data_IF_478763668639
#
_entry.id   IF_478763668639
#
_cell.length_a   1.000
_cell.length_b   1.000
_cell.length_c   1.000
_cell.angle_alpha   90.00
_cell.angle_beta   90.00
_cell.angle_gamma   90.00
#
_symmetry.space_group_name_H-M   'P 1'
#
loop_
_entity.id
_entity.type
_entity.pdbx_description
1 polymer ?
#
# COMPACT_ATOMS: atom_id res chain seq x y z
N UNK A 1 15.09 -21.36 -6.04
CA UNK A 1 14.93 -20.89 -4.82
C UNK A 1 13.89 -19.91 -5.14
N UNK A 2 13.01 -19.26 -4.78
CA UNK A 2 12.79 -18.35 -4.69
C UNK A 2 13.32 -16.85 -4.12
N UNK A 3 13.35 -15.84 -4.82
CA UNK A 3 14.19 -14.66 -4.49
C UNK A 3 13.24 -13.93 -3.38
N UNK A 4 13.56 -13.21 -2.53
CA UNK A 4 13.21 -12.19 -1.75
C UNK A 4 12.01 -11.34 -2.06
N UNK A 5 11.97 -11.43 -3.14
CA UNK A 5 10.99 -10.26 -4.37
C UNK A 5 9.89 -11.18 -4.91
N UNK A 6 10.08 -12.48 -5.24
CA UNK A 6 8.95 -13.00 -5.81
C UNK A 6 8.24 -13.73 -4.35
N UNK A 7 8.95 -13.76 -3.03
CA UNK A 7 7.82 -14.15 -1.94
C UNK A 7 7.49 -13.49 -1.36
N UNK A 8 7.99 -12.04 -1.29
CA UNK A 8 6.96 -10.87 -0.58
C UNK A 8 5.87 -10.55 -2.18
N UNK A 9 5.98 -10.44 -3.69
CA UNK A 9 5.02 -10.12 -4.21
C UNK A 9 4.05 -11.65 -4.28
N UNK A 10 4.47 -13.12 -3.49
CA UNK A 10 3.61 -13.81 -3.31
C UNK A 10 2.59 -13.77 -2.24
N UNK A 11 3.43 -12.76 -1.16
CA UNK A 11 2.15 -12.43 0.13
C UNK A 11 1.47 -11.93 0.14
N UNK A 12 2.30 -10.73 -1.12
CA UNK A 12 1.53 -9.48 -1.54
C UNK A 12 0.14 -9.87 -2.28
N UNK A 13 0.18 -10.43 -2.84
CA UNK A 13 -0.97 -11.29 -3.83
C UNK A 13 -1.83 -11.93 -3.23
N UNK A 14 -1.54 -12.51 -2.08
CA UNK A 14 -2.67 -13.11 -0.89
C UNK A 14 -3.13 -12.59 -0.02
N UNK A 15 -3.02 -11.24 0.12
CA UNK A 15 -3.62 -10.74 0.83
C UNK A 15 -4.77 -10.60 1.24
N UNK A 16 -5.66 -10.59 1.82
CA UNK A 16 -6.70 -9.98 1.94
C UNK A 16 -7.73 -9.43 2.81
N UNK A 17 -7.43 -8.04 2.49
CA UNK A 17 -8.16 -7.00 3.21
C UNK A 17 -9.67 -7.03 2.59
N UNK A 18 -10.67 -6.85 4.05
CA UNK A 18 -12.32 -6.78 4.24
C UNK A 18 -12.39 -5.22 4.41
N UNK A 19 -13.13 -4.67 3.71
CA UNK A 19 -14.19 -3.81 3.97
C UNK A 19 -15.38 -3.87 5.10
N UNK A 20 -15.84 -3.95 5.68
CA UNK A 20 -17.02 -4.45 6.71
C UNK A 20 -17.46 -3.23 6.70
N UNK A 21 -18.80 -2.82 5.91
CA UNK A 21 -19.66 -2.05 5.91
C UNK A 21 -21.59 -2.51 7.08
N UNK A 22 -21.38 -1.97 7.79
CA UNK A 22 -22.21 -2.36 9.23
C UNK A 22 -23.30 -1.34 8.67
N UNK A 23 -23.32 -0.41 8.22
CA UNK A 23 -24.44 0.32 7.67
C UNK A 23 -23.90 1.81 6.62
N UNK A 24 -25.22 2.10 6.03
CA UNK A 24 -24.95 3.08 4.97
C UNK A 24 -26.02 3.87 5.02
N UNK A 25 -25.37 5.06 5.17
CA UNK A 25 -26.52 6.45 5.11
C UNK A 25 -26.60 7.02 3.47
N UNK A 26 -27.80 7.39 2.81
CA UNK A 26 -28.48 7.91 2.11
C UNK A 26 -28.69 9.11 2.32
N UNK A 27 -27.69 10.39 1.46
CA UNK A 27 -27.98 11.41 1.76
C UNK A 27 -28.49 12.56 0.58
N UNK A 28 -29.16 11.37 -0.43
CA UNK A 28 -30.00 12.19 -1.21
C UNK A 28 -29.67 12.83 -2.15
N UNK A 29 -28.24 12.75 -2.72
CA UNK A 29 -27.41 13.70 -3.46
C UNK A 29 -26.53 12.45 -4.44
N UNK A 30 -26.78 11.33 -4.74
CA UNK A 30 -25.63 10.44 -4.64
C UNK A 30 -24.48 10.08 -4.36
N UNK A 31 -24.66 10.79 -2.65
CA UNK A 31 -23.85 10.72 -2.14
C UNK A 31 -24.01 9.48 -0.48
N UNK A 32 -23.46 9.04 -0.07
CA UNK A 32 -23.64 7.93 0.83
C UNK A 32 -22.41 7.83 1.62
N UNK A 33 -22.56 7.86 2.94
CA UNK A 33 -21.63 7.37 4.26
C UNK A 33 -21.72 5.97 4.41
N UNK A 34 -20.59 5.48 4.70
CA UNK A 34 -20.61 4.28 4.86
C UNK A 34 -20.07 4.40 6.52
N UNK A 35 -20.48 3.20 7.72
CA UNK A 35 -20.34 3.18 8.69
C UNK A 35 -19.54 1.57 8.99
N UNK A 36 -17.95 2.01 9.04
CA UNK A 36 -17.04 1.15 8.88
C UNK A 36 -16.67 0.51 9.98
N UNK A 37 -16.00 -0.95 10.58
CA UNK A 37 -15.14 -1.15 11.47
C UNK A 37 -13.94 -0.29 12.11
N UNK A 38 -12.80 -0.06 10.41
CA UNK A 38 -11.66 0.88 10.10
C UNK A 38 -12.07 0.99 8.63
N UNK A 39 -11.25 2.16 8.12
CA UNK A 39 -11.54 2.63 7.20
C UNK A 39 -9.89 2.00 6.42
N UNK A 40 -9.98 1.17 6.80
CA UNK A 40 -8.46 0.64 6.11
C UNK A 40 -7.00 1.43 5.38
N UNK A 41 -6.77 0.77 4.37
CA UNK A 41 -6.24 1.80 3.87
C UNK A 41 -6.74 2.80 2.60
N UNK A 42 -7.48 2.95 2.88
CA UNK A 42 -8.59 4.17 2.35
C UNK A 42 -8.17 5.48 2.27
N UNK A 43 -7.74 6.25 1.22
CA UNK A 43 -7.46 7.70 0.82
C UNK A 43 -9.15 8.62 0.15
N UNK A 44 -9.11 9.40 0.90
CA UNK A 44 -9.73 10.78 0.04
C UNK A 44 -9.42 11.34 -1.08
N UNK A 45 -10.41 12.10 -1.68
CA UNK A 45 -10.26 12.52 -2.93
C UNK A 45 -9.20 13.61 -2.63
N UNK A 46 -8.96 14.08 -3.67
CA UNK A 46 -8.06 15.95 -3.46
C UNK A 46 -8.25 16.11 -5.10
N UNK A 47 -8.67 17.87 -5.17
CA UNK A 47 -9.20 18.47 -6.28
C UNK A 47 -8.37 17.76 -7.72
N UNK A 48 -6.94 17.98 -7.94
CA UNK A 48 -6.39 17.86 -9.01
C UNK A 48 -6.27 16.97 -9.07
N UNK A 49 -6.32 15.56 -9.10
CA UNK A 49 -6.10 14.31 -9.48
C UNK A 49 -7.54 13.48 -9.48
N UNK A 50 -7.27 12.37 -10.29
CA UNK A 50 -8.58 11.03 -10.50
C UNK A 50 -8.84 10.62 -9.14
N UNK A 51 -9.92 10.78 -8.60
CA UNK A 51 -10.81 9.81 -7.67
C UNK A 51 -9.97 8.88 -7.08
N UNK A 52 -10.13 8.84 -6.12
CA UNK A 52 -9.65 7.33 -5.68
C UNK A 52 -11.13 6.75 -5.35
N UNK A 53 -10.52 5.39 -5.81
CA UNK A 53 -12.55 4.66 -6.31
C UNK A 53 -12.19 3.34 -5.19
N UNK A 54 -13.48 3.11 -4.87
CA UNK A 54 -13.92 2.45 -3.88
C UNK A 54 -14.42 1.47 -4.51
N UNK A 55 -14.28 -0.31 -5.09
CA UNK A 55 -14.93 -1.02 -5.58
C UNK A 55 -16.13 -1.75 -4.68
N UNK A 56 -17.06 -1.64 -4.52
CA UNK A 56 -17.85 -2.37 -3.90
C UNK A 56 -18.99 -3.62 -4.28
N UNK A 57 -18.72 -4.64 -4.51
CA UNK A 57 -19.01 -5.83 -5.55
C UNK A 57 -19.00 -5.37 -6.69
N UNK A 58 -20.23 -5.12 -7.80
CA UNK A 58 -20.12 -4.73 -9.20
C UNK A 58 -19.91 -2.95 -9.84
N UNK A 59 -20.00 -2.38 -8.59
CA UNK A 59 -19.99 -0.84 -8.25
C UNK A 59 -18.81 -0.08 -8.34
N UNK A 60 -18.85 0.73 -9.23
CA UNK A 60 -17.56 1.75 -8.80
C UNK A 60 -17.74 2.99 -8.07
N UNK A 61 -17.19 3.37 -6.69
CA UNK A 61 -17.38 4.48 -5.85
C UNK A 61 -16.78 5.51 -5.92
N UNK A 62 -16.85 6.93 -5.78
CA UNK A 62 -15.89 7.97 -6.10
C UNK A 62 -15.49 7.91 -4.32
N UNK A 63 -14.24 7.92 -4.04
CA UNK A 63 -14.28 8.42 -1.88
C UNK A 63 -13.90 9.85 -2.04
N UNK A 64 -15.31 10.38 -1.52
CA UNK A 64 -14.71 11.70 -1.37
C UNK A 64 -14.05 12.33 0.13
N UNK A 65 -14.41 11.25 1.27
CA UNK A 65 -13.56 11.75 3.23
C UNK A 65 -13.69 10.20 3.37
N UNK A 66 -12.83 10.05 4.23
CA UNK A 66 -12.54 9.21 4.91
C UNK A 66 -12.18 9.59 6.33
N UNK A 67 -12.94 9.08 7.29
CA UNK A 67 -12.40 8.89 8.87
C UNK A 67 -12.33 7.68 9.09
N UNK A 68 -12.01 7.31 10.70
CA UNK A 68 -11.74 6.04 11.63
C UNK A 68 -12.88 4.85 11.21
N UNK A 69 -13.79 5.39 11.41
CA UNK A 69 -14.95 4.67 10.88
C UNK A 69 -15.73 4.70 9.94
N UNK A 70 -15.87 6.08 8.84
CA UNK A 70 -16.87 5.79 7.89
C UNK A 70 -16.09 6.77 6.71
N UNK A 71 -16.71 5.96 5.58
CA UNK A 71 -16.04 6.32 4.22
C UNK A 71 -17.35 7.33 3.36
N UNK A 72 -17.13 8.07 2.85
CA UNK A 72 -18.31 9.22 2.31
C UNK A 72 -17.72 9.02 0.40
N UNK A 73 -18.65 8.39 -0.14
CA UNK A 73 -18.64 7.77 -1.14
C UNK A 73 -19.47 8.67 -2.03
N UNK A 74 -19.08 8.78 -3.36
CA UNK A 74 -20.30 8.89 -4.40
C UNK A 74 -20.48 8.02 -5.24
N UNK A 75 -21.56 7.42 -5.96
CA UNK A 75 -22.05 7.01 -6.90
C UNK A 75 -23.54 6.57 -7.37
N UNK A 76 -24.11 6.02 -8.74
CA UNK A 76 -24.97 5.95 -9.45
C UNK A 76 -26.10 4.91 -8.39
N UNK A 77 -25.30 3.90 -7.66
CA UNK A 77 -25.82 3.18 -6.76
C UNK A 77 -26.17 2.83 -5.47
N UNK A 78 -27.06 2.89 -4.52
CA UNK A 78 -26.95 2.70 -3.20
C UNK A 78 -26.46 1.66 -3.28
N UNK A 79 -25.18 1.75 -2.47
CA UNK A 79 -24.07 0.54 -1.33
C UNK A 79 -25.17 -0.03 -0.79
N UNK A 80 -24.87 -1.56 -0.61
CA UNK A 80 -25.45 -2.52 0.50
C UNK A 80 -24.37 -2.97 1.51
N UNK A 81 -24.99 -2.60 2.76
CA UNK A 81 -24.13 -4.00 4.08
C UNK A 81 -23.85 -5.04 3.42
N UNK A 82 -22.56 -5.08 4.05
CA UNK A 82 -21.75 -6.76 3.89
C UNK A 82 -20.44 -6.26 3.75
N UNK A 83 -19.91 -7.31 3.49
CA UNK A 83 -18.27 -7.17 3.47
C UNK A 83 -17.62 -7.38 2.03
N UNK A 84 -17.03 -6.42 1.99
CA UNK A 84 -16.12 -6.18 0.69
C UNK A 84 -14.66 -6.63 0.38
N UNK A 85 -13.90 -7.25 -0.72
CA UNK A 85 -12.90 -7.07 -0.35
C UNK A 85 -12.23 -6.43 -1.22
N UNK A 86 -11.24 -5.31 -0.41
CA UNK A 86 -10.54 -4.32 -1.17
C UNK A 86 -9.46 -4.77 -2.24
N UNK A 87 -8.80 -3.88 -3.05
CA UNK A 87 -8.39 -4.67 -4.09
C UNK A 87 -6.89 -4.87 -3.46
N UNK A 88 -6.02 -5.38 -3.75
CA UNK A 88 -4.51 -5.90 -3.64
C UNK A 88 -3.83 -4.30 -4.13
N UNK A 89 -3.10 -4.48 -3.21
CA UNK A 89 -2.14 -2.67 -3.84
C UNK A 89 -1.46 -3.56 -4.72
N UNK A 90 -0.66 -2.35 -5.35
CA UNK A 90 0.56 -2.76 -6.29
C UNK A 90 1.98 -2.90 -5.59
N UNK A 91 2.26 -3.49 -6.25
CA UNK A 91 3.66 -3.99 -6.23
C UNK A 91 4.84 -3.91 -6.88
N UNK A 92 5.68 -2.63 -6.66
CA UNK A 92 6.92 -3.08 -7.32
C UNK A 92 8.03 -3.18 -6.86
N UNK A 93 8.94 -3.05 -7.43
CA UNK A 93 10.37 -3.35 -7.05
C UNK A 93 11.75 -2.85 -8.17
N UNK A 94 12.62 -2.26 -7.71
CA UNK A 94 13.24 -1.89 -8.54
C UNK A 94 14.44 -0.72 -8.14
N UNK A 95 14.92 -0.20 -8.97
CA UNK A 95 15.92 1.27 -8.32
C UNK A 95 14.25 2.54 -8.77
N UNK A 96 14.56 3.79 -7.71
CA UNK A 96 13.27 4.31 -8.01
C UNK A 96 13.05 5.01 -9.73
N UNK A 97 14.05 5.13 -10.08
CA UNK A 97 14.15 5.56 -11.74
C UNK A 97 13.29 4.26 -12.62
N UNK A 98 13.69 2.87 -12.30
CA UNK A 98 12.55 1.98 -12.97
C UNK A 98 11.71 1.62 -12.48
N UNK A 99 11.21 2.53 -11.37
CA UNK A 99 9.92 2.02 -10.89
C UNK A 99 9.05 3.24 -11.59
N UNK A 100 9.79 4.67 -11.66
CA UNK A 100 9.40 5.56 -12.22
C UNK A 100 8.97 5.61 -13.62
N UNK A 101 9.79 4.76 -14.79
CA UNK A 101 9.46 4.35 -16.06
C UNK A 101 8.56 3.50 -15.79
N UNK A 102 7.98 2.20 -15.03
CA UNK A 102 6.82 1.32 -15.02
C UNK A 102 5.85 2.20 -14.52
N UNK A 103 5.49 3.03 -13.40
CA UNK A 103 4.79 3.94 -13.63
C UNK A 103 4.14 4.70 -14.32
N UNK A 104 4.78 5.39 -15.25
CA UNK A 104 4.57 6.14 -16.57
C UNK A 104 3.86 5.19 -17.44
N UNK A 105 4.54 4.04 -17.50
CA UNK A 105 3.93 2.80 -18.61
C UNK A 105 2.58 2.69 -18.17
N UNK A 106 2.25 2.25 -17.23
CA UNK A 106 1.23 1.96 -16.96
C UNK A 106 -0.56 3.21 -16.42
N UNK A 107 0.13 4.17 -16.54
CA UNK A 107 -0.49 5.77 -16.20
C UNK A 107 -1.73 6.11 -17.11
N UNK A 108 -1.50 5.20 -17.91
CA UNK A 108 -2.70 6.28 -19.35
C UNK A 108 -4.24 6.13 -18.50
N UNK A 109 -4.11 5.27 -17.89
CA UNK A 109 -5.83 4.70 -17.44
C UNK A 109 -6.12 4.37 -15.63
N UNK A 110 -5.08 4.03 -14.96
CA UNK A 110 -5.48 3.09 -13.63
C UNK A 110 -5.09 3.38 -12.56
N UNK A 111 -5.57 3.46 -11.47
CA UNK A 111 -4.80 4.06 -10.15
C UNK A 111 -4.12 2.44 -9.66
N UNK A 112 -2.62 3.64 -9.60
CA UNK A 112 -1.56 2.74 -9.47
C UNK A 112 -1.09 3.08 -7.63
N UNK A 113 -2.38 3.52 -7.18
CA UNK A 113 -2.08 3.80 -5.64
C UNK A 113 -3.51 2.47 -4.99
N UNK A 114 -3.45 2.40 -3.88
CA UNK A 114 -1.94 2.25 -2.62
C UNK A 114 -1.33 1.12 -3.50
N UNK A 115 0.03 1.60 -3.16
CA UNK A 115 1.09 0.66 -3.89
C UNK A 115 2.19 0.45 -2.89
N UNK A 116 2.67 -0.79 -2.59
CA UNK A 116 4.01 -1.39 -1.80
C UNK A 116 5.04 -1.47 -2.89
N UNK A 117 6.46 -0.46 -2.46
CA UNK A 117 7.38 -0.34 -3.18
C UNK A 117 9.05 -1.10 -1.97
N UNK A 118 9.57 -1.57 -2.70
CA UNK A 118 10.49 -2.23 -2.46
C UNK A 118 11.77 -2.11 -2.95
N UNK A 119 12.39 -1.33 -2.40
CA UNK A 119 13.62 -0.72 -2.90
C UNK A 119 14.90 -1.79 -3.14
N UNK A 120 15.25 -1.92 -4.00
CA UNK A 120 16.31 -2.89 -4.32
C UNK A 120 17.32 -3.19 -3.99
N UNK A 121 18.25 -2.03 -3.41
CA UNK A 121 19.29 -2.33 -1.87
C UNK A 121 18.74 -2.90 -1.12
N UNK A 122 18.45 -4.09 -1.21
CA UNK A 122 18.84 -4.55 0.35
C UNK A 122 20.29 -5.54 0.28
N UNK A 123 20.43 -6.41 1.44
CA UNK A 123 21.43 -7.61 1.67
C UNK A 123 20.54 -8.39 2.08
N UNK A 124 20.76 -9.76 1.71
CA UNK A 124 20.70 -10.88 1.86
C UNK A 124 22.00 -11.68 2.68
N UNK A 125 21.81 -12.59 4.08
CA UNK A 125 22.85 -13.34 4.38
C UNK A 125 22.46 -14.69 4.53
N UNK A 126 23.05 -15.62 3.92
CA UNK A 126 22.34 -16.71 3.68
C UNK A 126 23.28 -17.96 4.60
N UNK A 127 22.65 -18.65 4.98
CA UNK A 127 23.20 -19.59 6.12
C UNK A 127 23.05 -21.19 5.58
N UNK A 128 23.99 -21.63 6.21
CA UNK A 128 24.38 -23.22 5.31
C UNK A 128 23.27 -24.31 6.04
N UNK A 129 22.90 -23.89 7.56
CA UNK A 129 22.37 -24.65 8.13
C UNK A 129 21.01 -24.20 8.82
N UNK A 130 20.49 -25.10 9.48
CA UNK A 130 19.48 -24.71 10.17
C UNK A 130 18.09 -24.21 9.49
N UNK A 131 16.80 -24.12 10.04
CA UNK A 131 15.47 -23.66 9.66
C UNK A 131 15.19 -22.69 8.96
N UNK A 132 16.32 -21.50 9.25
CA UNK A 132 16.27 -20.27 8.56
C UNK A 132 17.56 -20.39 7.35
N UNK A 133 17.27 -20.38 6.27
CA UNK A 133 17.71 -20.07 4.98
C UNK A 133 18.60 -18.64 4.79
N UNK A 134 18.35 -18.15 4.94
CA UNK A 134 18.31 -16.30 4.93
C UNK A 134 17.86 -15.40 5.81
N UNK A 135 18.32 -14.34 5.88
CA UNK A 135 17.57 -13.04 6.65
C UNK A 135 17.84 -12.23 5.16
N UNK A 136 17.01 -11.44 5.18
CA UNK A 136 16.80 -10.42 4.16
C UNK A 136 16.77 -9.00 4.71
N UNK A 137 17.45 -8.33 4.90
CA UNK A 137 17.41 -6.63 5.45
C UNK A 137 16.48 -5.46 3.95
N UNK A 138 15.62 -5.66 4.56
CA UNK A 138 14.34 -4.46 3.16
C UNK A 138 14.27 -3.58 3.77
N UNK A 139 13.85 -2.46 3.12
CA UNK A 139 13.07 -1.53 2.70
C UNK A 139 12.17 -1.40 1.98
N UNK A 140 11.11 -1.66 2.62
CA UNK A 140 9.35 -1.16 1.90
C UNK A 140 8.74 0.13 2.10
N UNK A 141 8.45 0.77 1.17
CA UNK A 141 7.77 1.97 0.82
C UNK A 141 6.20 1.98 0.78
N UNK A 142 4.88 2.12 1.42
CA UNK A 142 3.55 2.31 1.44
C UNK A 142 3.24 3.45 0.87
N UNK A 143 2.81 3.67 -0.17
CA UNK A 143 2.57 4.71 -1.02
C UNK A 143 1.19 5.08 -1.35
N UNK A 144 0.81 6.31 -1.20
CA UNK A 144 -0.37 7.05 -1.70
C UNK A 144 -0.07 7.95 -2.30
N UNK A 145 -0.91 8.53 -3.42
CA UNK A 145 -1.02 9.74 -4.23
C UNK A 145 -1.11 11.20 -3.15
N UNK A 146 -0.58 11.75 -2.87
CA UNK A 146 -0.41 13.25 -2.02
C UNK A 146 -0.05 14.42 -2.98
N UNK A 147 -0.84 15.70 -2.88
CA UNK A 147 -0.60 16.85 -3.28
C UNK A 147 0.00 17.83 -2.40
N UNK A 148 1.18 17.76 -3.08
CA UNK A 148 2.95 18.38 -2.50
C UNK A 148 2.48 19.88 -2.34
N UNK A 149 1.36 20.84 -2.97
CA UNK A 149 1.40 21.99 -3.06
C UNK A 149 0.04 22.88 -2.38
N UNK A 150 -0.95 21.86 -1.55
CA UNK A 150 -2.07 21.74 -1.18
C UNK A 150 -1.96 21.61 0.12
N UNK A 151 -1.75 20.41 0.01
CA UNK A 151 -1.54 19.76 1.68
C UNK A 151 -0.83 20.36 2.78
N UNK A 152 -1.18 20.11 4.07
CA UNK A 152 -0.69 21.30 5.08
C UNK A 152 -0.75 19.87 6.22
N UNK A 153 0.14 20.00 7.14
CA UNK A 153 0.80 18.40 8.17
C UNK A 153 -0.61 17.53 8.17
N UNK A 154 -1.70 17.90 8.39
CA UNK A 154 -2.89 17.18 8.93
C UNK A 154 -3.48 16.50 7.73
N UNK A 155 -2.95 17.12 6.49
CA UNK A 155 -3.52 16.43 5.25
C UNK A 155 -2.90 15.67 4.99
N UNK A 156 -1.43 15.40 5.21
CA UNK A 156 -0.65 14.20 5.13
C UNK A 156 -0.83 13.50 5.94
N UNK A 157 -1.05 13.57 7.15
CA UNK A 157 -1.25 12.31 8.39
C UNK A 157 -3.05 11.52 8.36
N UNK A 158 -3.81 12.82 7.80
CA UNK A 158 -4.91 11.95 7.47
C UNK A 158 -5.18 11.04 6.28
N UNK A 159 -4.61 11.51 4.82
CA UNK A 159 -4.96 11.24 3.62
C UNK A 159 -3.56 10.44 3.09
N UNK A 160 -2.54 10.34 3.79
CA UNK A 160 -0.91 9.31 3.26
C UNK A 160 -0.81 8.55 4.75
N UNK A 161 -0.23 9.38 5.77
CA UNK A 161 0.30 8.67 6.74
C UNK A 161 -0.57 7.33 7.50
N UNK A 162 -1.61 7.46 7.71
CA UNK A 162 -2.38 6.99 8.63
C UNK A 162 -3.69 5.88 7.71
N UNK A 163 -4.01 6.06 6.14
CA UNK A 163 -4.25 4.75 5.61
C UNK A 163 -3.07 4.34 5.39
N UNK A 164 -1.92 4.50 5.15
CA UNK A 164 -0.42 3.82 4.46
C UNK A 164 0.04 2.99 5.67
N UNK A 165 -0.39 3.68 7.00
CA UNK A 165 0.31 2.58 8.34
C UNK A 165 -0.88 1.78 8.26
N UNK A 166 -2.14 1.85 8.45
CA UNK A 166 -3.30 0.64 8.30
C UNK A 166 -3.34 -0.14 7.12
N UNK A 167 -2.06 -0.13 6.19
CA UNK A 167 -2.07 -1.02 4.97
C UNK A 167 -0.88 -1.96 5.23
N UNK A 168 0.33 -0.92 6.10
CA UNK A 168 1.31 -1.49 6.73
C UNK A 168 1.11 -2.72 7.56
N UNK A 169 0.22 -2.16 8.01
CA UNK A 169 -0.06 -3.41 9.57
C UNK A 169 -1.44 -4.76 8.87
N UNK A 170 -1.87 -4.64 7.49
CA UNK A 170 -2.06 -5.34 7.70
C UNK A 170 -1.13 -6.21 6.57
N UNK A 171 0.04 -5.59 6.07
CA UNK A 171 1.06 -6.55 5.38
C UNK A 171 1.97 -7.25 6.84
N UNK A 172 2.52 -6.58 7.22
CA UNK A 172 2.73 -6.86 9.08
C UNK A 172 1.90 -8.31 9.63
N UNK A 173 0.56 -8.47 9.54
CA UNK A 173 -0.32 -9.71 9.82
C UNK A 173 -0.02 -10.28 9.15
N UNK A 174 0.02 -10.71 7.22
CA UNK A 174 -0.07 -11.34 6.93
C UNK A 174 1.51 -11.94 6.66
N UNK A 175 2.74 -11.17 6.71
CA UNK A 175 3.68 -11.83 6.45
C UNK A 175 4.20 -12.39 7.76
N UNK A 176 3.51 -12.08 8.90
CA UNK A 176 3.77 -12.81 10.22
C UNK A 176 3.01 -14.26 10.68
N UNK A 177 2.11 -14.29 9.26
CA UNK A 177 0.89 -15.47 9.20
C UNK A 177 2.04 -16.52 8.15
N UNK A 178 2.75 -16.25 7.62
CA UNK A 178 3.29 -16.52 6.26
C UNK A 178 4.33 -18.28 6.60
N UNK A 179 3.91 -18.97 5.77
CA UNK A 179 4.79 -20.35 6.17
C UNK A 179 6.43 -20.26 5.48
N UNK A 180 6.30 -18.90 4.75
CA UNK A 180 8.25 -18.64 4.45
C UNK A 180 8.35 -17.87 5.13
N UNK A 181 7.77 -17.08 6.10
CA UNK A 181 9.16 -15.94 6.44
C UNK A 181 9.08 -16.30 8.56
N UNK A 182 9.89 -16.73 8.88
CA UNK A 182 10.12 -16.85 9.87
C UNK A 182 9.95 -15.88 11.24
N UNK A 183 10.08 -16.34 12.72
CA UNK A 183 9.67 -15.12 13.57
C UNK A 183 10.96 -13.78 13.70
N UNK A 184 10.33 -12.45 13.22
CA UNK A 184 11.06 -11.30 13.33
C UNK A 184 10.74 -10.76 14.66
N UNK A 185 11.94 -9.88 15.17
CA UNK A 185 11.64 -9.16 16.73
C UNK A 185 11.11 -8.34 16.81
N UNK A 186 11.65 -7.04 15.41
CA UNK A 186 11.55 -5.98 15.73
C UNK A 186 11.58 -5.24 13.79
N UNK A 187 10.77 -3.99 14.04
CA UNK A 187 10.87 -3.46 12.99
C UNK A 187 10.72 -2.02 13.07
N UNK A 188 11.07 -0.89 11.85
CA UNK A 188 11.43 0.61 12.24
C UNK A 188 10.18 0.79 11.13
N UNK A 189 9.13 1.90 11.57
CA UNK A 189 8.36 2.12 10.83
C UNK A 189 8.69 3.78 10.89
N UNK A 190 8.67 4.98 9.56
CA UNK A 190 8.52 6.04 9.96
C UNK A 190 8.12 6.94 8.47
N UNK A 191 7.59 7.79 9.01
CA UNK A 191 7.06 8.33 7.94
C UNK A 191 7.88 9.15 6.51
N UNK A 192 7.40 9.15 5.49
CA UNK A 192 7.72 9.36 4.09
C UNK A 192 6.69 10.42 3.80
N UNK A 193 6.31 11.86 3.86
CA UNK A 193 5.52 12.71 3.41
C UNK A 193 6.03 13.22 2.34
N UNK A 194 6.96 12.94 1.83
CA UNK A 194 7.27 13.68 0.26
C UNK A 194 8.31 12.49 -0.31
N UNK A 195 7.38 11.07 -0.98
CA UNK A 195 8.53 10.11 -1.36
C UNK A 195 9.70 10.65 -2.37
N UNK A 196 10.70 10.49 -2.28
CA UNK A 196 11.76 10.76 -3.77
C UNK A 196 11.88 12.00 -3.82
N UNK A 197 11.65 13.00 -2.73
CA UNK A 197 11.96 14.38 -3.16
C UNK A 197 13.38 14.53 -2.45
N UNK A 198 14.06 15.02 -3.03
CA UNK A 198 15.53 15.64 -2.34
C UNK A 198 16.20 17.33 -2.80
N UNK A 199 17.19 17.77 -1.91
CA UNK A 199 17.23 19.23 -2.15
C UNK A 199 18.54 19.52 -2.90
N UNK A 200 18.53 20.24 -4.40
CA UNK A 200 19.28 20.71 -5.04
C UNK A 200 20.28 20.72 -4.24
N UNK A 201 21.61 21.63 -5.09
CA UNK A 201 22.99 22.57 -4.42
C UNK A 201 22.85 23.68 -4.31
N UNK A 202 21.64 23.80 -4.83
CA UNK A 202 21.02 25.35 -5.10
C UNK A 202 19.70 25.71 -3.88
N UNK A 203 19.14 24.55 -3.19
CA UNK A 203 18.47 24.63 -2.53
C UNK A 203 17.08 24.48 -3.06
N UNK A 204 16.88 24.27 -4.21
CA UNK A 204 15.89 23.67 -4.81
C UNK A 204 15.35 22.14 -4.58
N UNK A 205 14.17 22.17 -4.19
CA UNK A 205 13.18 21.03 -4.19
C UNK A 205 13.12 20.36 -5.09
N UNK A 206 13.57 19.07 -5.25
CA UNK A 206 13.15 18.16 -6.90
C UNK A 206 13.03 17.15 -6.61
N UNK A 207 12.20 16.25 -7.17
CA UNK A 207 11.07 15.39 -7.67
C UNK A 207 11.85 14.37 -8.11
N UNK A 208 11.38 12.83 -8.31
CA UNK A 208 12.73 11.68 -9.02
C UNK A 208 11.22 11.39 -9.75
N UNK A 209 10.09 11.04 -9.12
CA UNK A 209 8.66 10.83 -9.21
C UNK A 209 8.43 11.75 -9.79
N UNK A 210 7.92 11.02 -11.44
CA UNK A 210 6.39 12.21 -11.86
C UNK A 210 5.08 12.50 -11.41
N UNK A 211 4.85 11.72 -10.28
CA UNK A 211 3.52 11.44 -9.18
C UNK A 211 4.69 11.95 -7.97
N UNK A 212 3.78 13.02 -7.67
CA UNK A 212 3.48 13.34 -5.72
C UNK A 212 3.36 12.04 -4.95
N UNK A 213 3.95 11.25 -4.24
CA UNK A 213 3.94 10.33 -3.49
C UNK A 213 4.55 10.41 -2.16
N UNK A 214 3.10 10.18 -1.32
CA UNK A 214 3.53 9.97 0.15
C UNK A 214 3.06 8.92 0.98
N UNK A 215 3.77 8.24 2.34
CA UNK A 215 3.07 7.25 2.89
C UNK A 215 3.88 6.91 4.44
N UNK A 216 4.54 5.82 4.55
CA UNK A 216 5.13 5.42 5.26
C UNK A 216 6.41 4.11 4.93
N UNK A 217 7.50 4.61 5.66
CA UNK A 217 8.50 3.18 5.09
C UNK A 217 8.69 1.88 6.26
N UNK A 218 8.95 1.08 5.71
CA UNK A 218 9.29 -0.10 6.63
C UNK A 218 10.69 -0.30 6.58
N UNK A 219 11.21 -0.16 7.64
CA UNK A 219 12.59 -1.11 7.59
C UNK A 219 12.22 -2.47 8.50
N UNK A 220 12.98 -3.68 7.70
CA UNK A 220 12.61 -4.92 8.30
C UNK A 220 13.70 -6.49 8.47
N UNK A 221 13.98 -6.85 9.12
CA UNK A 221 15.07 -7.84 8.93
C UNK A 221 13.41 -9.18 8.71
N UNK A 222 13.57 -9.56 7.95
CA UNK A 222 13.10 -10.84 7.20
C UNK A 222 13.81 -12.28 7.16
N UNK A 223 14.03 -13.28 8.79
CA UNK A 223 14.18 -14.40 8.43
C UNK A 223 13.04 -14.70 7.46
N UNK A 224 14.24 -15.93 6.43
CA UNK A 224 13.55 -16.60 5.43
C UNK A 224 13.60 -18.12 5.23
N UNK A 225 12.38 -18.96 5.31
CA UNK A 225 12.48 -20.63 5.88
C UNK A 225 12.85 -21.27 4.90
N UNK A 226 13.67 -22.11 4.80
CA UNK A 226 13.92 -23.31 3.44
C UNK A 226 13.28 -24.08 2.45
N UNK A 227 11.73 -24.04 2.99
CA UNK A 227 11.00 -25.11 2.52
C UNK A 227 10.46 -24.49 1.47
N UNK A 228 10.87 -24.36 0.12
CA UNK A 228 11.05 -24.02 -0.76
C UNK A 228 9.88 -24.81 -2.08
N UNK A 229 10.21 -26.20 -1.80
CA UNK A 229 9.62 -26.86 -2.73
C UNK A 229 8.41 -26.74 -3.61
N UNK A 230 7.62 -26.30 -2.49
CA UNK A 230 5.81 -25.83 -3.09
C UNK A 230 5.91 -24.53 -4.03
N UNK A 231 6.82 -24.12 -4.34
CA UNK A 231 6.91 -22.35 -5.15
C UNK A 231 7.17 -22.92 -6.30
N UNK A 232 7.63 -24.01 -6.67
CA UNK A 232 8.63 -24.12 -8.28
C UNK A 232 7.13 -25.38 -8.94
N UNK A 233 6.89 -26.65 -8.00
CA UNK A 233 5.89 -27.35 -8.26
C UNK A 233 4.67 -27.39 -8.40
N UNK A 234 3.89 -26.10 -8.95
CA UNK A 234 3.04 -26.01 -9.09
C UNK A 234 2.72 -25.70 -11.04
N UNK A 235 3.62 -27.11 -12.12
CA UNK A 235 2.82 -27.16 -12.86
C UNK A 235 1.70 -27.73 -13.62
#
# INVERSE_FOLDING_TARGET
MASTVEILQSIINSMKIELNVSSVIDNNDNTYVLNVCNSQYLSGKYEDQNAFELTLGDNVYEILDTTTNTVTIKGDVLPSQGKYLLPVPKFFHGTITQTNIELDMVDNNFNITPMIYLRRSFSEQRFRNGNINREADITLYFLTQANFTEWQTNDFDKYSVKPMSNLLDAFIYHISNSRYIGKFDSYTIQDNIKFATFVDSKGYEKQIFNKHLSGVQLDITLPIKSNYTDLICKC
#
